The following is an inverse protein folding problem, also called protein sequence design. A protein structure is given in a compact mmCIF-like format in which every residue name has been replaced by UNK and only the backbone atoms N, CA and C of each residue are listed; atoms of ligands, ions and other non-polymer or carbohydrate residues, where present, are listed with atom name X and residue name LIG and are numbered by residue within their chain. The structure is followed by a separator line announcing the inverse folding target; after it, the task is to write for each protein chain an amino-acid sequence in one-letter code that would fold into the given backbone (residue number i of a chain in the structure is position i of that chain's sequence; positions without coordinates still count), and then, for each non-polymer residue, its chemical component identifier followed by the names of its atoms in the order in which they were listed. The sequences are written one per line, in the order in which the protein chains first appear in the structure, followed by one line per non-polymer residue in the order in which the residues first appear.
data_IF_499055034110
#
_entry.id   IF_499055034110
#
_cell.length_a   1.000
_cell.length_b   1.000
_cell.length_c   1.000
_cell.angle_alpha   90.00
_cell.angle_beta   90.00
_cell.angle_gamma   90.00
#
_symmetry.space_group_name_H-M   'P 1'
#
loop_
_entity.id
_entity.type
_entity.pdbx_description
1 polymer ?
#
# COMPACT_ATOMS: atom_id res chain seq x y z
N UNK A 1 19.44 17.31 40.21
CA UNK A 1 18.24 17.16 39.21
C UNK A 1 17.78 18.07 38.39
N UNK A 2 17.89 19.45 39.10
CA UNK A 2 17.67 20.91 38.09
C UNK A 2 18.60 21.32 36.50
N UNK A 3 19.77 20.74 36.95
CA UNK A 3 20.13 20.44 35.17
C UNK A 3 20.07 19.92 34.20
N UNK A 4 19.32 18.43 34.50
CA UNK A 4 18.89 17.26 33.95
C UNK A 4 17.17 17.51 33.12
N UNK A 5 16.64 18.75 33.94
CA UNK A 5 15.31 19.05 33.67
C UNK A 5 15.40 19.88 32.68
N UNK A 6 16.22 21.37 32.90
CA UNK A 6 16.92 22.44 32.12
C UNK A 6 17.10 21.98 30.22
N UNK A 7 18.05 20.83 30.21
CA UNK A 7 18.31 19.98 28.84
C UNK A 7 17.30 19.67 28.31
N UNK A 8 16.40 18.85 29.15
CA UNK A 8 14.93 18.24 28.03
C UNK A 8 14.13 18.81 27.99
N UNK A 9 14.27 20.24 28.47
CA UNK A 9 13.02 21.26 27.81
C UNK A 9 13.80 21.63 26.78
N UNK A 10 15.24 22.48 26.81
CA UNK A 10 15.92 23.08 25.77
C UNK A 10 15.75 22.09 24.54
N UNK A 11 16.06 20.49 24.64
CA UNK A 11 15.90 19.50 23.48
C UNK A 11 14.30 19.66 22.95
N UNK A 12 13.24 19.90 23.70
CA UNK A 12 11.86 19.73 23.40
C UNK A 12 11.43 20.93 22.79
N UNK A 13 12.33 22.24 23.21
CA UNK A 13 12.16 23.43 22.21
C UNK A 13 12.59 23.33 21.15
N UNK A 14 13.33 22.74 21.09
CA UNK A 14 14.66 22.66 19.56
C UNK A 14 14.12 21.98 18.63
N UNK A 15 13.20 20.92 18.93
CA UNK A 15 12.62 19.61 18.25
C UNK A 15 11.29 20.69 17.10
N UNK A 16 10.51 21.69 18.23
CA UNK A 16 9.29 22.38 17.94
C UNK A 16 9.49 23.67 17.44
N UNK A 17 10.94 24.32 17.03
CA UNK A 17 11.22 26.02 17.01
C UNK A 17 12.13 25.79 15.14
N UNK A 18 12.25 24.30 14.70
CA UNK A 18 12.96 24.43 13.43
C UNK A 18 11.95 24.58 12.06
N UNK A 19 11.91 25.84 11.99
CA UNK A 19 11.16 26.40 10.42
C UNK A 19 12.39 26.08 9.24
N UNK A 20 11.37 24.91 8.85
CA UNK A 20 12.31 24.65 7.50
C UNK A 20 11.62 25.47 6.58
N UNK A 21 12.13 26.95 6.23
CA UNK A 21 12.53 28.35 5.79
C UNK A 21 12.81 27.76 4.24
N UNK A 22 12.08 27.69 3.42
CA UNK A 22 11.84 28.25 1.99
C UNK A 22 13.45 28.20 1.45
N UNK A 23 13.49 27.43 1.11
CA UNK A 23 15.17 27.49 -0.80
C UNK A 23 13.49 27.81 -1.68
N UNK A 24 13.42 29.29 -1.17
CA UNK A 24 13.26 30.39 -2.73
C UNK A 24 14.39 30.04 -4.08
N UNK A 25 13.12 29.75 -4.44
CA UNK A 25 14.01 29.44 -6.37
C UNK A 25 14.01 30.75 -7.38
N UNK A 26 14.99 31.42 -7.90
CA UNK A 26 15.11 32.82 -7.51
C UNK A 26 14.85 32.53 -9.46
N UNK A 27 14.31 32.08 -9.98
CA UNK A 27 13.42 32.04 -11.96
C UNK A 27 12.32 31.58 -12.14
N UNK A 28 11.38 32.75 -11.86
CA UNK A 28 10.01 33.22 -11.76
C UNK A 28 10.28 34.58 -13.30
N UNK A 29 10.84 33.86 -14.53
CA UNK A 29 9.98 35.07 -15.58
C UNK A 29 8.99 34.48 -16.27
N UNK A 30 7.61 35.15 -15.81
CA UNK A 30 6.24 34.93 -16.69
C UNK A 30 7.01 35.47 -17.90
N UNK A 31 6.29 35.19 -19.03
CA UNK A 31 5.57 35.58 -20.56
C UNK A 31 4.35 34.56 -20.45
N UNK A 32 3.38 35.69 -20.64
CA UNK A 32 2.23 34.79 -20.61
C UNK A 32 1.78 33.89 -22.10
N UNK A 33 1.18 33.12 -21.71
CA UNK A 33 0.58 32.56 -23.33
C UNK A 33 0.85 32.60 -24.75
N UNK A 34 0.97 31.27 -25.50
CA UNK A 34 0.42 30.52 -26.61
C UNK A 34 0.05 29.32 -26.56
N UNK A 35 -0.84 28.92 -26.90
CA UNK A 35 -1.83 27.76 -26.65
C UNK A 35 -1.05 26.60 -26.85
N UNK A 36 -1.48 25.96 -26.08
CA UNK A 36 -0.90 23.66 -26.62
C UNK A 36 -2.03 23.06 -25.64
N UNK A 37 -3.33 22.99 -26.00
CA UNK A 37 -4.99 21.88 -25.35
C UNK A 37 -3.93 20.48 -25.78
N UNK A 38 -3.29 20.09 -24.65
CA UNK A 38 -2.73 18.92 -24.55
C UNK A 38 -4.19 18.34 -23.53
N UNK A 39 -4.96 17.50 -23.84
CA UNK A 39 -5.51 16.33 -23.32
C UNK A 39 -5.23 15.39 -22.37
N UNK A 40 -6.02 15.42 -21.53
CA UNK A 40 -5.05 14.60 -20.37
C UNK A 40 -5.77 13.03 -20.62
N UNK A 41 -4.35 12.41 -21.31
CA UNK A 41 -5.23 10.78 -21.89
C UNK A 41 -3.68 10.68 -22.59
N UNK A 42 -2.95 8.88 -22.12
CA UNK A 42 -2.37 8.39 -22.95
C UNK A 42 -0.71 9.25 -22.60
N UNK A 43 -0.71 8.48 -21.65
CA UNK A 43 1.24 8.95 -21.53
C UNK A 43 1.83 8.37 -23.32
N UNK A 44 2.05 9.00 -23.74
CA UNK A 44 3.19 7.96 -25.00
C UNK A 44 3.72 6.80 -24.85
N UNK A 45 4.27 5.51 -25.48
CA UNK A 45 4.33 4.58 -24.93
C UNK A 45 6.15 5.08 -24.49
N UNK A 46 6.45 4.46 -23.55
CA UNK A 46 8.00 4.89 -22.43
C UNK A 46 9.31 4.82 -24.04
N UNK A 47 9.38 5.20 -24.68
CA UNK A 47 10.71 5.63 -24.90
C UNK A 47 11.85 5.16 -24.49
N UNK A 48 12.68 4.30 -24.46
CA UNK A 48 13.66 4.36 -23.63
C UNK A 48 14.21 5.43 -23.98
N UNK A 49 14.79 6.02 -22.48
CA UNK A 49 16.31 7.16 -22.81
C UNK A 49 17.25 6.51 -23.29
N UNK A 50 17.90 6.75 -24.84
CA UNK A 50 19.39 6.48 -25.48
C UNK A 50 19.66 7.71 -25.65
N UNK A 51 21.17 7.79 -24.89
CA UNK A 51 21.85 8.86 -25.64
C UNK A 51 21.93 8.79 -27.09
N UNK A 52 21.68 9.32 -28.21
CA UNK A 52 22.27 8.47 -29.34
C UNK A 52 23.73 8.85 -29.83
N UNK A 53 24.25 7.73 -30.55
CA UNK A 53 25.06 7.64 -31.55
C UNK A 53 25.12 6.33 -32.52
N UNK A 54 25.19 6.67 -33.68
CA UNK A 54 25.28 5.51 -34.60
C UNK A 54 25.96 4.86 -34.77
N UNK A 55 26.58 4.44 -33.38
CA UNK A 55 28.43 3.34 -33.22
C UNK A 55 27.56 1.79 -33.19
N UNK A 56 26.85 1.49 -32.54
CA UNK A 56 26.47 0.43 -32.17
C UNK A 56 26.10 -0.66 -33.33
N UNK A 57 25.06 -0.35 -33.95
CA UNK A 57 25.06 -0.90 -35.28
C UNK A 57 25.55 -0.74 -36.36
N UNK A 58 26.35 0.21 -36.34
CA UNK A 58 27.63 0.17 -37.58
C UNK A 58 29.50 -0.48 -37.19
N UNK A 59 29.42 -0.93 -35.63
CA UNK A 59 30.30 -1.84 -35.18
C UNK A 59 30.03 -3.43 -35.22
N UNK A 60 28.52 -3.64 -34.43
CA UNK A 60 27.56 -4.82 -35.58
C UNK A 60 27.82 -5.62 -36.94
N UNK A 61 27.61 -4.50 -37.70
CA UNK A 61 27.74 -4.95 -38.97
C UNK A 61 29.69 -5.38 -39.22
N UNK A 62 30.60 -4.57 -38.41
CA UNK A 62 31.85 -4.31 -38.74
C UNK A 62 32.58 -5.27 -38.09
N UNK A 63 31.63 -6.07 -37.74
CA UNK A 63 32.31 -7.76 -36.89
C UNK A 63 31.92 -8.88 -38.26
N UNK A 64 30.97 -8.60 -39.34
CA UNK A 64 31.03 -9.55 -40.40
C UNK A 64 31.89 -9.50 -41.30
N UNK A 65 32.95 -8.75 -41.26
CA UNK A 65 34.32 -8.48 -42.06
C UNK A 65 35.67 -9.54 -41.31
N UNK A 66 36.08 -10.27 -42.15
CA UNK A 66 37.26 -11.21 -42.10
C UNK A 66 38.39 -10.43 -41.77
N UNK A 67 38.99 -10.50 -40.19
CA UNK A 67 39.61 -8.96 -39.42
C UNK A 67 40.95 -9.93 -40.05
N UNK A 68 42.36 -8.88 -40.11
CA UNK A 68 43.20 -9.17 -40.26
C UNK A 68 44.09 -9.34 -39.23
N UNK A 69 45.25 -10.57 -39.29
CA UNK A 69 45.87 -11.18 -38.41
C UNK A 69 46.42 -10.00 -37.04
N UNK A 70 46.51 -9.33 -37.61
CA UNK A 70 46.68 -8.38 -36.38
C UNK A 70 45.17 -7.66 -35.41
N UNK A 71 44.00 -7.25 -36.05
CA UNK A 71 42.92 -7.33 -35.40
C UNK A 71 42.43 -8.29 -34.77
N UNK A 72 42.77 -9.48 -35.37
CA UNK A 72 41.89 -10.87 -34.57
C UNK A 72 43.17 -11.03 -33.44
N UNK A 73 44.64 -10.45 -33.11
CA UNK A 73 45.13 -10.43 -32.05
C UNK A 73 44.77 -9.50 -31.27
N UNK A 74 44.45 -7.99 -31.51
CA UNK A 74 44.10 -7.01 -30.40
C UNK A 74 42.73 -7.01 -29.99
N UNK A 75 41.99 -7.74 -30.85
CA UNK A 75 40.77 -7.98 -30.61
C UNK A 75 40.43 -9.35 -29.11
N UNK A 76 41.25 -10.17 -29.91
CA UNK A 76 41.75 -11.50 -28.83
C UNK A 76 42.59 -10.80 -27.04
N UNK A 77 43.17 -9.92 -27.10
CA UNK A 77 43.84 -8.98 -26.23
C UNK A 77 42.97 -8.27 -25.36
N UNK A 78 42.21 -7.63 -26.02
CA UNK A 78 41.23 -6.24 -25.12
C UNK A 78 39.76 -7.45 -24.76
N UNK A 79 39.71 -8.74 -25.71
CA UNK A 79 38.68 -9.40 -24.79
C UNK A 79 39.21 -10.45 -24.07
N UNK A 80 40.23 -10.29 -23.59
CA UNK A 80 41.05 -11.70 -22.42
C UNK A 80 41.33 -10.73 -21.42
N UNK A 81 41.14 -9.30 -21.40
CA UNK A 81 41.19 -8.47 -19.84
C UNK A 81 39.69 -8.51 -19.47
N UNK A 82 39.65 -9.34 -18.61
CA UNK A 82 38.52 -9.84 -18.16
C UNK A 82 37.66 -9.11 -17.22
N UNK A 83 37.69 -7.69 -16.88
CA UNK A 83 36.51 -6.93 -17.02
C UNK A 83 37.45 -5.12 -16.95
N UNK A 84 36.50 -4.72 -17.85
CA UNK A 84 36.27 -3.62 -18.77
C UNK A 84 37.31 -2.71 -18.05
N UNK A 85 37.82 -1.44 -19.20
CA UNK A 85 38.85 -0.48 -18.71
C UNK A 85 38.79 0.31 -17.56
N UNK A 86 37.23 0.27 -17.08
CA UNK A 86 36.76 0.86 -15.98
C UNK A 86 37.20 0.57 -14.54
N UNK A 87 37.89 -0.18 -14.70
CA UNK A 87 38.69 -1.39 -13.47
C UNK A 87 40.52 -1.53 -13.39
N UNK A 88 40.73 -1.20 -14.58
CA UNK A 88 41.80 -1.17 -14.44
C UNK A 88 42.76 -0.15 -14.00
N UNK A 89 44.07 -0.54 -13.75
CA UNK A 89 45.06 0.60 -12.66
C UNK A 89 45.40 1.22 -14.64
N UNK A 90 46.45 2.40 -14.10
CA UNK A 90 47.47 2.80 -14.84
C UNK A 90 48.63 1.95 -15.43
N UNK A 91 49.39 1.27 -14.84
CA UNK A 91 50.32 0.06 -14.52
C UNK A 91 49.66 -1.04 -16.01
N UNK A 92 48.30 -1.46 -15.30
CA UNK A 92 47.67 -2.67 -16.00
C UNK A 92 47.30 -2.14 -18.04
N UNK A 93 46.78 -0.74 -17.63
CA UNK A 93 46.67 -0.52 -19.39
C UNK A 93 48.38 0.09 -19.88
N UNK A 94 49.10 0.38 -19.12
CA UNK A 94 50.75 0.08 -19.72
C UNK A 94 51.17 -1.06 -20.47
N UNK A 95 50.62 -2.10 -19.60
CA UNK A 95 51.09 -3.53 -19.60
C UNK A 95 50.59 -3.68 -20.95
N UNK A 96 48.64 -3.75 -21.38
CA UNK A 96 48.24 -3.80 -22.31
C UNK A 96 49.15 -2.55 -23.98
N UNK A 97 49.61 -1.77 -23.20
CA UNK A 97 50.31 -1.46 -24.42
C UNK A 97 51.49 -2.32 -24.75
N UNK A 98 51.95 -2.93 -23.90
CA UNK A 98 52.89 -4.06 -24.46
C UNK A 98 52.32 -4.94 -25.00
N UNK A 99 51.27 -5.75 -24.15
CA UNK A 99 50.52 -6.94 -25.16
C UNK A 99 50.34 -6.29 -26.46
N UNK A 100 49.52 -5.46 -26.95
CA UNK A 100 49.41 -4.78 -28.66
C UNK A 100 50.73 -4.14 -29.27
N UNK A 101 51.71 -3.55 -28.35
CA UNK A 101 52.93 -3.93 -29.35
C UNK A 101 53.46 -5.41 -30.08
N UNK A 102 53.18 -6.25 -28.97
CA UNK A 102 53.50 -7.68 -29.41
C UNK A 102 52.69 -8.55 -30.25
N UNK A 103 51.48 -7.99 -30.65
CA UNK A 103 50.85 -8.01 -31.96
C UNK A 103 51.06 -7.67 -33.13
N UNK A 104 51.90 -5.92 -33.06
CA UNK A 104 52.55 -5.46 -34.30
C UNK A 104 53.72 -6.25 -34.39
N UNK A 105 54.50 -6.29 -33.07
CA UNK A 105 55.76 -7.08 -34.11
C UNK A 105 55.60 -8.51 -34.27
N UNK A 106 54.61 -9.12 -33.66
CA UNK A 106 54.47 -10.90 -34.24
C UNK A 106 54.03 -11.02 -35.92
N UNK A 107 52.84 -9.88 -36.09
CA UNK A 107 52.89 -9.71 -37.81
C UNK A 107 53.94 -9.36 -38.76
N UNK A 108 54.78 -8.36 -38.29
CA UNK A 108 56.03 -7.97 -38.92
C UNK A 108 56.75 -8.68 -38.62
N UNK A 109 57.11 -10.20 -38.05
CA UNK A 109 58.22 -10.57 -37.87
C UNK A 109 59.46 -9.70 -36.90
N UNK A 110 59.16 -9.41 -35.84
CA UNK A 110 60.01 -8.56 -35.11
C UNK A 110 60.06 -9.12 -33.93
N UNK A 111 61.07 -8.92 -32.66
CA UNK A 111 61.58 -9.60 -31.87
C UNK A 111 60.02 -8.91 -30.46
N UNK A 112 58.99 -10.09 -29.88
CA UNK A 112 58.20 -9.97 -28.47
C UNK A 112 58.95 -9.90 -27.86
N UNK A 113 58.49 -8.87 -26.58
CA UNK A 113 58.59 -8.59 -25.03
C UNK A 113 57.93 -9.55 -23.95
N UNK A 114 58.52 -10.54 -23.26
CA UNK A 114 57.52 -11.51 -22.54
C UNK A 114 57.19 -10.48 -21.08
N UNK A 115 55.54 -9.87 -20.78
CA UNK A 115 55.32 -9.09 -20.11
C UNK A 115 53.89 -10.32 -19.52
N UNK A 116 53.72 -10.75 -18.26
CA UNK A 116 52.70 -10.98 -17.72
C UNK A 116 51.95 -10.20 -16.48
N UNK A 117 51.32 -10.31 -15.81
CA UNK A 117 50.66 -10.15 -14.88
C UNK A 117 51.22 -9.50 -13.41
N UNK A 118 51.95 -10.09 -13.60
CA UNK A 118 53.05 -10.04 -11.97
C UNK A 118 54.13 -9.67 -12.22
N UNK A 119 54.95 -9.11 -13.33
CA UNK A 119 56.17 -8.84 -13.91
C UNK A 119 55.71 -7.54 -13.38
N UNK A 120 56.54 -6.12 -13.09
CA UNK A 120 56.38 -4.71 -13.36
C UNK A 120 56.73 -4.32 -14.79
N UNK A 121 55.85 -3.60 -14.78
CA UNK A 121 56.15 -2.52 -16.37
C UNK A 121 57.23 -2.12 -16.55
N UNK A 122 58.32 -2.18 -15.79
CA UNK A 122 59.92 -1.99 -15.80
C UNK A 122 60.37 -3.14 -16.12
N UNK A 123 60.13 -4.17 -15.75
CA UNK A 123 60.63 -5.52 -15.92
C UNK A 123 60.48 -5.69 -17.63
N UNK A 124 59.14 -5.43 -18.08
CA UNK A 124 58.38 -5.96 -19.18
C UNK A 124 59.22 -5.07 -20.60
N UNK A 125 59.57 -4.05 -19.55
CA UNK A 125 60.24 -2.54 -20.95
C UNK A 125 62.17 -2.46 -21.01
N UNK A 126 62.36 -3.28 -20.28
CA UNK A 126 63.86 -3.40 -19.63
C UNK A 126 65.09 -3.76 -21.17
N UNK A 127 64.51 -4.50 -21.80
CA UNK A 127 65.17 -4.94 -22.93
C UNK A 127 65.13 -4.25 -24.29
N UNK A 128 63.79 -3.24 -24.54
CA UNK A 128 63.45 -2.29 -25.35
C UNK A 128 64.70 -1.43 -25.48
N UNK A 129 64.92 -1.15 -27.11
CA UNK A 129 65.86 -0.54 -27.12
C UNK A 129 64.94 1.03 -27.41
N UNK A 130 65.60 1.98 -27.91
CA UNK A 130 65.17 3.14 -28.32
C UNK A 130 64.01 3.69 -29.13
N UNK A 131 63.97 3.14 -30.61
CA UNK A 131 63.28 2.83 -31.24
C UNK A 131 61.80 2.04 -31.01
N UNK A 132 62.16 0.77 -30.15
CA UNK A 132 61.10 0.12 -29.44
C UNK A 132 60.00 0.77 -28.66
N UNK A 133 61.32 1.88 -27.51
CA UNK A 133 60.53 2.01 -26.05
C UNK A 133 59.64 4.02 -27.00
N UNK A 134 60.25 4.14 -27.82
CA UNK A 134 59.29 4.86 -28.51
C UNK A 134 58.03 4.48 -29.16
N UNK A 135 58.28 3.48 -30.21
CA UNK A 135 56.49 3.23 -30.55
C UNK A 135 55.81 1.92 -29.33
N UNK A 136 56.41 1.73 -28.13
CA UNK A 136 55.61 1.63 -26.64
C UNK A 136 55.28 2.52 -26.68
N UNK A 137 55.50 3.54 -26.57
CA UNK A 137 54.85 5.35 -25.86
C UNK A 137 53.56 5.29 -26.71
N UNK A 138 54.13 4.88 -28.16
CA UNK A 138 52.81 5.92 -28.82
C UNK A 138 51.25 4.54 -28.88
N UNK A 139 52.15 3.39 -28.58
CA UNK A 139 51.04 2.18 -28.57
C UNK A 139 50.12 2.30 -27.02
N UNK A 140 50.83 2.18 -26.37
CA UNK A 140 50.90 2.88 -24.57
C UNK A 140 49.49 3.87 -24.38
N UNK A 141 49.65 5.14 -25.62
CA UNK A 141 48.80 6.35 -25.27
C UNK A 141 47.42 5.45 -25.91
N UNK A 142 47.46 5.27 -27.24
CA UNK A 142 46.47 4.85 -27.85
C UNK A 142 45.51 3.54 -26.85
N UNK A 143 46.59 2.70 -26.24
CA UNK A 143 45.72 1.98 -25.28
C UNK A 143 45.13 2.34 -24.14
N UNK A 144 45.60 3.68 -23.90
CA UNK A 144 45.19 4.55 -22.70
C UNK A 144 43.68 5.11 -23.35
N UNK A 145 43.51 5.83 -25.14
CA UNK A 145 42.34 6.28 -25.37
C UNK A 145 41.47 5.01 -25.70
N UNK A 146 41.62 4.05 -26.05
CA UNK A 146 40.50 2.81 -26.18
C UNK A 146 39.99 2.56 -24.84
N UNK A 147 40.68 2.58 -24.06
CA UNK A 147 40.18 2.31 -22.48
C UNK A 147 39.66 3.47 -22.09
N UNK A 148 39.75 4.80 -22.28
CA UNK A 148 39.00 5.74 -21.69
C UNK A 148 37.66 6.28 -22.40
N UNK A 149 37.94 5.99 -24.16
CA UNK A 149 36.43 5.73 -24.68
C UNK A 149 35.99 4.84 -24.41
N UNK A 150 36.17 3.42 -23.98
CA UNK A 150 35.24 2.03 -23.48
C UNK A 150 34.61 3.15 -21.95
N UNK A 151 35.63 3.34 -20.72
CA UNK A 151 34.48 3.49 -19.82
C UNK A 151 33.96 4.74 -20.28
N UNK A 152 33.75 5.48 -21.01
CA UNK A 152 32.47 6.78 -21.65
C UNK A 152 31.22 5.77 -21.69
N UNK A 153 31.77 4.65 -22.70
CA UNK A 153 30.74 4.16 -22.96
C UNK A 153 30.16 3.47 -22.02
N UNK A 154 30.83 2.92 -20.89
CA UNK A 154 30.08 2.00 -20.25
C UNK A 154 28.99 3.08 -18.99
N UNK A 155 29.74 4.40 -18.28
CA UNK A 155 29.19 5.18 -18.09
C UNK A 155 27.70 5.60 -18.12
N UNK A 156 27.75 5.51 -20.15
CA UNK A 156 26.80 6.51 -20.48
C UNK A 156 25.48 5.00 -20.26
N UNK A 157 25.86 3.73 -20.81
CA UNK A 157 25.11 2.74 -20.67
C UNK A 157 24.38 2.35 -19.38
N UNK A 158 25.15 2.45 -18.27
CA UNK A 158 24.36 2.66 -17.00
C UNK A 158 23.81 3.89 -16.70
N UNK A 159 24.12 5.27 -17.10
CA UNK A 159 23.33 5.92 -17.04
C UNK A 159 22.05 5.35 -17.69
N UNK A 160 21.64 5.09 -18.90
CA UNK A 160 20.32 5.07 -19.77
C UNK A 160 19.49 3.99 -19.11
N UNK A 161 20.80 3.17 -18.36
CA UNK A 161 19.82 1.63 -17.67
C UNK A 161 19.23 2.47 -16.29
N UNK A 162 19.99 3.39 -15.64
CA UNK A 162 19.38 4.09 -14.35
C UNK A 162 18.39 4.96 -14.35
N UNK A 163 18.53 6.33 -15.53
CA UNK A 163 16.74 6.40 -15.95
C UNK A 163 16.14 5.77 -16.40
N UNK A 164 16.12 5.16 -17.52
CA UNK A 164 14.96 4.21 -17.92
C UNK A 164 14.22 3.58 -16.72
N UNK A 165 15.26 2.83 -15.12
CA UNK A 165 14.45 1.96 -14.48
C UNK A 165 13.71 3.01 -13.43
N UNK A 166 14.28 4.57 -13.24
CA UNK A 166 13.99 5.40 -12.55
C UNK A 166 12.36 6.34 -13.23
N UNK A 167 12.46 6.25 -14.44
CA UNK A 167 11.12 6.75 -15.42
C UNK A 167 9.79 5.64 -15.06
N UNK A 168 10.37 3.86 -15.08
CA UNK A 168 9.45 3.06 -15.26
C UNK A 168 9.21 2.62 -13.11
N UNK A 169 9.90 2.67 -12.51
CA UNK A 169 9.41 2.81 -11.30
C UNK A 169 8.93 4.33 -10.55
N UNK A 170 8.80 5.19 -11.26
CA UNK A 170 7.68 6.99 -11.43
C UNK A 170 6.48 6.10 -11.76
N UNK A 171 6.76 6.14 -12.50
CA UNK A 171 5.32 5.42 -13.46
C UNK A 171 4.28 4.43 -12.45
N UNK A 172 5.23 3.80 -11.87
CA UNK A 172 4.36 2.32 -11.23
C UNK A 172 3.80 2.93 -9.43
N UNK A 173 4.56 4.23 -9.11
CA UNK A 173 3.97 4.97 -7.93
C UNK A 173 2.84 5.86 -8.41
N UNK A 174 3.20 6.25 -9.35
CA UNK A 174 2.22 7.31 -10.07
C UNK A 174 0.44 5.92 -10.13
N UNK A 175 0.40 5.32 -10.94
CA UNK A 175 0.05 3.88 -11.11
C UNK A 175 -0.87 3.38 -9.47
N UNK A 176 0.33 3.34 -8.82
CA UNK A 176 -0.34 2.70 -7.37
C UNK A 176 -1.14 3.80 -6.73
N UNK A 177 -0.42 5.30 -6.66
CA UNK A 177 -0.84 6.69 -5.96
C UNK A 177 -2.45 6.05 -6.35
N UNK A 178 -3.11 6.56 -7.91
CA UNK A 178 -4.03 6.34 -8.32
C UNK A 178 -5.22 4.86 -8.13
N UNK A 179 -4.59 4.13 -7.89
CA UNK A 179 -5.11 3.14 -7.47
C UNK A 179 -5.81 3.06 -5.94
N UNK A 180 -4.97 3.98 -5.09
CA UNK A 180 -5.20 3.69 -3.77
C UNK A 180 -6.29 5.04 -3.44
N UNK A 181 -6.50 6.18 -4.54
CA UNK A 181 -6.86 7.29 -4.61
C UNK A 181 -8.33 7.09 -4.77
N UNK A 182 -8.49 5.75 -5.40
CA UNK A 182 -10.01 5.07 -5.98
C UNK A 182 -10.44 4.36 -5.04
N UNK A 183 -9.63 3.40 -4.23
CA UNK A 183 -9.96 2.83 -3.42
C UNK A 183 -10.34 3.03 -1.96
N UNK A 184 -10.04 4.56 -1.55
CA UNK A 184 -10.41 5.86 -0.69
C UNK A 184 -11.80 6.23 -1.40
N UNK A 185 -11.96 6.42 -2.49
CA UNK A 185 -13.33 7.24 -2.94
C UNK A 185 -14.11 6.28 -3.02
N UNK A 186 -13.98 4.28 -2.95
CA UNK A 186 -15.18 3.23 -2.85
C UNK A 186 -15.14 3.20 -1.40
N UNK A 187 -14.58 3.33 -0.31
CA UNK A 187 -14.54 3.13 1.18
C UNK A 187 -15.26 4.33 1.72
N UNK A 188 -14.69 5.45 1.15
CA UNK A 188 -15.85 6.87 1.74
C UNK A 188 -17.24 6.76 1.21
N UNK A 189 -17.53 6.23 0.00
CA UNK A 189 -18.87 5.82 -0.49
C UNK A 189 -19.87 4.53 0.86
N UNK A 190 -18.82 3.45 0.76
CA UNK A 190 -19.76 2.48 0.97
C UNK A 190 -20.05 3.10 2.59
N UNK A 191 -18.66 3.76 3.31
CA UNK A 191 -18.85 4.26 4.65
C UNK A 191 -19.94 5.53 4.76
N UNK A 192 -20.26 6.42 4.01
CA UNK A 192 -21.51 6.98 4.06
C UNK A 192 -22.55 5.92 3.95
N UNK A 193 -22.72 5.22 3.17
CA UNK A 193 -23.75 4.56 2.89
C UNK A 193 -24.76 3.33 4.32
N UNK A 194 -23.47 2.82 4.16
CA UNK A 194 -23.43 2.15 6.24
C UNK A 194 -23.81 3.12 7.03
N UNK A 195 -23.30 4.38 7.39
CA UNK A 195 -23.69 5.36 8.03
C UNK A 195 -25.52 5.67 8.14
N UNK A 196 -25.87 5.99 6.64
CA UNK A 196 -27.20 6.00 5.99
C UNK A 196 -27.98 4.83 6.73
N UNK A 197 -27.52 3.54 6.38
CA UNK A 197 -28.13 2.45 7.09
C UNK A 197 -28.31 1.93 8.23
N UNK A 198 -27.23 2.62 9.11
CA UNK A 198 -27.39 2.35 10.89
C UNK A 198 -28.13 3.47 10.99
N UNK A 199 -28.25 4.65 10.63
CA UNK A 199 -28.97 6.00 10.73
C UNK A 199 -30.78 5.52 11.16
N UNK A 200 -31.18 5.10 9.37
CA UNK A 200 -32.72 4.67 8.82
C UNK A 200 -32.85 3.14 9.83
N UNK A 201 -31.71 2.30 10.30
CA UNK A 201 -31.75 1.71 11.64
C UNK A 201 -32.24 1.78 12.78
N UNK A 202 -31.17 2.66 13.38
CA UNK A 202 -31.93 2.94 14.42
C UNK A 202 -33.09 3.86 14.64
N UNK A 203 -33.78 4.49 13.64
CA UNK A 203 -35.14 5.27 13.58
C UNK A 203 -36.29 4.49 13.48
N UNK A 204 -35.90 3.45 12.80
CA UNK A 204 -36.93 2.45 12.97
C UNK A 204 -37.10 0.98 14.23
N UNK A 205 -35.56 1.38 15.29
CA UNK A 205 -35.80 0.91 16.13
C UNK A 205 -36.55 1.98 17.58
N UNK A 206 -35.92 3.38 16.98
CA UNK A 206 -36.73 3.85 18.44
C UNK A 206 -38.14 3.74 18.26
N UNK A 207 -38.58 4.47 16.67
CA UNK A 207 -40.13 4.14 16.31
C UNK A 207 -40.92 3.05 16.84
N UNK A 208 -40.26 1.38 17.00
CA UNK A 208 -40.95 0.36 17.50
C UNK A 208 -40.79 0.09 19.10
N UNK A 209 -39.87 0.53 19.73
CA UNK A 209 -39.58 1.01 20.88
C UNK A 209 -40.75 1.75 21.76
N UNK A 210 -40.95 2.92 21.55
CA UNK A 210 -42.54 4.15 21.63
C UNK A 210 -43.71 3.10 21.08
N UNK A 211 -43.51 2.28 20.23
CA UNK A 211 -45.13 1.63 20.19
C UNK A 211 -45.04 0.26 21.17
N UNK A 212 -44.12 0.24 21.10
CA UNK A 212 -43.93 -0.84 22.50
C UNK A 212 -44.17 -0.36 24.07
N UNK A 213 -43.79 0.53 23.93
CA UNK A 213 -43.89 1.28 25.37
C UNK A 213 -45.34 1.83 25.68
N UNK A 214 -46.23 2.53 24.29
CA UNK A 214 -47.33 2.19 24.39
C UNK A 214 -48.27 1.23 24.35
N UNK A 215 -47.87 -0.03 23.50
CA UNK A 215 -48.35 -0.63 23.82
C UNK A 215 -48.71 -1.74 25.46
N UNK A 216 -47.18 -1.45 25.85
CA UNK A 216 -47.52 -1.66 27.48
C UNK A 216 -48.34 -0.94 28.07
N UNK A 217 -48.15 0.31 27.94
CA UNK A 217 -49.66 0.93 28.88
C UNK A 217 -50.88 0.62 28.62
N UNK A 218 -51.11 0.74 27.67
CA UNK A 218 -52.16 0.16 26.97
C UNK A 218 -52.81 -1.37 27.56
N UNK A 219 -51.85 -1.89 27.47
CA UNK A 219 -52.01 -3.69 28.23
C UNK A 219 -52.36 -3.37 29.88
N UNK A 220 -51.43 -2.92 30.75
CA UNK A 220 -51.35 -2.38 31.79
C UNK A 220 -52.68 -1.84 32.23
N UNK A 221 -53.56 -0.31 31.49
CA UNK A 221 -55.08 -0.08 31.76
C UNK A 221 -55.84 -1.29 31.47
N UNK A 222 -55.75 -1.81 30.26
CA UNK A 222 -57.04 -3.06 29.90
C UNK A 222 -57.12 -4.34 31.17
N UNK A 223 -55.73 -4.75 31.96
CA UNK A 223 -55.96 -5.81 33.36
C UNK A 223 -56.38 -4.70 34.60
N UNK A 224 -55.93 -3.60 33.97
CA UNK A 224 -56.67 -2.61 35.63
C UNK A 224 -57.76 -2.85 35.08
N UNK A 225 -58.44 -2.32 34.05
CA UNK A 225 -59.81 -2.26 33.90
C UNK A 225 -60.49 -3.63 34.48
N UNK A 226 -59.79 -4.43 33.82
CA UNK A 226 -60.94 -6.42 33.79
C UNK A 226 -60.77 -6.81 35.70
N UNK A 227 -59.50 -6.40 36.22
CA UNK A 227 -59.70 -6.39 38.09
C UNK A 227 -60.46 -5.75 38.47
N UNK A 228 -60.67 -4.46 38.10
CA UNK A 228 -61.59 -3.63 38.73
C UNK A 228 -62.96 -4.35 38.20
N UNK A 229 -63.78 -4.32 37.38
CA UNK A 229 -64.90 -5.54 36.84
C UNK A 229 -64.70 -6.69 37.46
N UNK A 230 -63.79 -7.69 37.53
CA UNK A 230 -64.05 -8.60 38.36
C UNK A 230 -64.34 -8.56 39.80
N UNK A 231 -63.78 -7.24 40.63
CA UNK A 231 -63.79 -7.02 41.94
C UNK A 231 -65.60 -6.78 41.99
N UNK A 232 -65.72 -6.11 40.86
CA UNK A 232 -67.53 -5.73 41.69
C UNK A 232 -68.34 -6.59 41.04
N UNK A 233 -67.93 -7.42 40.20
CA UNK A 233 -68.88 -8.77 39.92
C UNK A 233 -68.86 -9.84 41.09
N UNK A 234 -67.41 -10.19 41.53
CA UNK A 234 -67.30 -10.75 42.97
C UNK A 234 -68.24 -10.04 44.16
N UNK A 235 -68.39 -8.68 44.60
CA UNK A 235 -69.61 -7.74 45.15
C UNK A 235 -70.87 -7.98 45.42
N UNK A 236 -71.02 -7.98 43.49
CA UNK A 236 -72.10 -8.44 43.38
C UNK A 236 -72.88 -9.64 43.72
N UNK A 237 -71.94 -10.86 43.05
CA UNK A 237 -71.98 -12.33 43.46
C UNK A 237 -72.07 -12.46 44.90
N UNK A 238 -71.03 -11.86 45.69
CA UNK A 238 -71.47 -12.06 47.36
C UNK A 238 -72.95 -11.32 47.89
N UNK A 239 -73.77 -10.15 46.88
CA UNK A 239 -74.38 -9.33 47.79
C UNK A 239 -75.72 -10.12 47.16
N UNK A 240 -75.64 -10.73 45.95
CA UNK A 240 -76.89 -11.58 45.47
C UNK A 240 -76.78 -13.19 46.75
N UNK A 241 -75.68 -13.73 46.92
CA UNK A 241 -75.64 -14.78 47.75
C UNK A 241 -76.09 -14.27 49.40
N UNK A 242 -75.70 -13.37 49.79
CA UNK A 242 -76.75 -12.81 50.60
C UNK A 242 -77.94 -12.94 50.97
N UNK A 243 -78.93 -11.53 50.04
CA UNK A 243 -79.75 -11.90 49.69
C UNK A 243 -80.74 -13.18 49.47
N UNK A 244 -79.92 -14.10 48.40
CA UNK A 244 -80.33 -15.82 48.43
C UNK A 244 -80.61 -16.11 49.60
N UNK A 245 -79.67 -16.42 50.53
CA UNK A 245 -79.72 -16.90 52.00
C UNK A 245 -80.53 -16.51 52.64
N UNK A 246 -81.03 -14.58 53.04
CA UNK A 246 -82.40 -14.05 53.38
C UNK A 246 -83.72 -14.52 52.83
N UNK A 247 -83.66 -14.65 51.73
CA UNK A 247 -84.93 -15.25 51.32
C UNK A 247 -85.04 -16.70 51.52
N UNK A 248 -84.43 -17.52 51.60
CA UNK A 248 -84.05 -19.02 51.81
C UNK A 248 -84.72 -18.95 53.37
N UNK A 249 -83.56 -18.32 54.15
CA UNK A 249 -84.42 -18.10 55.65
C UNK A 249 -86.24 -17.59 55.73
N UNK A 250 -86.45 -16.83 55.40
CA UNK A 250 -87.44 -16.24 55.20
C UNK A 250 -88.40 -17.37 55.22
N UNK A 251 -88.43 -18.15 53.65
CA UNK A 251 -88.63 -19.11 53.05
C UNK A 251 -89.01 -20.29 54.15
N UNK A 252 -88.11 -20.69 54.12
CA UNK A 252 -88.26 -22.10 55.51
C UNK A 252 -88.95 -21.18 56.45
N UNK A 253 -89.15 -20.10 57.16
CA UNK A 253 -89.86 -19.70 58.38
C UNK A 253 -91.46 -20.02 58.11
N UNK A 254 -91.48 -19.17 56.80
CA UNK A 254 -93.05 -19.50 56.54
C UNK A 254 -93.12 -20.79 56.30
N UNK A 255 -93.00 -21.88 56.04
CA UNK A 255 -92.70 -23.36 55.91
C UNK A 255 -93.48 -23.47 57.16
N UNK A 256 -92.14 -23.67 57.84
CA UNK A 256 -92.48 -23.69 59.27
C UNK A 256 -93.73 -23.67 60.18
N UNK A 257 -93.74 -22.29 59.73
CA UNK A 257 -95.07 -21.06 60.41
C UNK A 257 -96.19 -22.40 59.64
N UNK A 258 -96.08 -22.34 58.69
CA UNK A 258 -97.47 -23.08 57.79
C UNK A 258 -97.63 -24.46 57.96
N UNK A 259 -95.98 -25.62 58.16
CA UNK A 259 -96.19 -26.30 59.38
C UNK A 259 -97.08 -26.55 60.48
N UNK A 260 -96.45 -25.74 61.10
CA UNK A 260 -97.14 -25.45 62.51
C UNK A 260 -98.56 -25.00 62.84
N UNK A 261 -99.01 -24.66 61.56
CA UNK A 261 -100.71 -23.94 61.82
C UNK A 261 -101.07 -25.33 61.03
N UNK A 262 -100.49 -26.55 60.62
CA UNK A 262 -101.07 -27.68 59.80
C UNK A 262 -100.81 -29.09 61.00
N UNK A 263 -101.03 -28.94 62.57
CA UNK A 263 -101.23 -30.40 63.10
C UNK A 263 -101.93 -29.90 64.62
N UNK A 264 -103.72 -30.41 64.22
CA UNK A 264 -104.39 -30.73 65.51
C UNK A 264 -103.93 -32.59 65.21
N UNK A 265 -103.84 -33.14 66.73
CA UNK A 265 -103.81 -34.18 66.69
C UNK A 265 -105.28 -34.95 66.33
N UNK A 266 -104.98 -35.91 65.48
CA UNK A 266 -106.15 -36.96 65.61
C UNK A 266 -105.06 -38.83 66.38
N UNK A 267 -105.63 -38.87 67.53
CA UNK A 267 -105.72 -40.65 67.91
C UNK A 267 -106.56 -41.19 68.16
N UNK A 268 -106.46 -42.21 67.78
CA UNK A 268 -106.83 -43.53 68.33
C UNK A 268 -107.93 -43.60 66.67
N UNK A 269 -108.28 -44.68 66.06
CA UNK A 269 -108.10 -46.65 66.89
C UNK A 269 -108.60 -47.37 65.77
N UNK A 270 -108.69 -48.85 65.78
CA UNK A 270 -108.15 -49.58 66.87
C UNK A 270 -107.93 -50.80 66.49
N UNK A 271 -106.82 -52.28 66.66
CA UNK A 271 -106.94 -53.58 66.45
C UNK A 271 -107.02 -54.03 65.15
N UNK A 272 -106.38 -54.94 65.27
CA UNK A 272 -106.49 -56.64 65.21
C UNK A 272 -104.78 -57.04 66.25
#
# INVERSE_FOLDING_TARGET
MAAMQLIMVLCIFGLIFNPCSAFFWPFSSQKPNEDDQRSPGTMPNQVPFEMATSDERFLAQAKQFELSPLDGCNDRIIAELKSSCGEMTEEEIAKLGVALLNCQSQVEGRPTFACTQEMSLADCTASMDSDVWNAYHIISNRARSVCYAMRQQQFRRKTEQTVNKLVMTADQQVQAMESIKTGQAEIQTMAADTIQTVAEGQERLMGRQQQLEHSQVSIASHIQGNLKDLAREKALIASGQRELAGMMADMTDKMKQKLGLSSPLLMMNTTE
#
